data_IF_175893818336
#
_entry.id   IF_175893818336
#
_cell.length_a   1.000
_cell.length_b   1.000
_cell.length_c   1.000
_cell.angle_alpha   90.00
_cell.angle_beta   90.00
_cell.angle_gamma   90.00
#
_symmetry.space_group_name_H-M   'P 1'
#
loop_
_entity.id
_entity.type
_entity.pdbx_description
1 polymer ?
#
# COMPACT_ATOMS: atom_id res chain seq x y z
N UNK A 1 37.74 -11.17 1.26
CA UNK A 1 36.49 -9.92 0.84
C UNK A 1 36.61 -9.02 2.23
N UNK A 2 37.00 -8.35 2.39
CA UNK A 2 37.15 -6.95 3.75
C UNK A 2 36.46 -6.33 3.90
N UNK A 3 35.28 -6.29 5.12
CA UNK A 3 34.76 -4.94 5.24
C UNK A 3 35.05 -3.75 5.01
N UNK A 4 34.11 -2.78 4.29
CA UNK A 4 34.44 -1.56 4.18
C UNK A 4 34.09 -0.55 4.77
N UNK A 5 33.76 -0.01 5.75
CA UNK A 5 33.14 0.68 7.03
C UNK A 5 33.62 2.09 6.06
N UNK A 6 34.42 2.82 5.31
CA UNK A 6 34.23 3.57 4.81
C UNK A 6 32.92 4.09 3.18
N UNK A 7 32.54 3.15 3.45
CA UNK A 7 31.28 2.70 2.46
C UNK A 7 30.05 3.43 3.37
N UNK A 8 30.12 2.62 4.64
CA UNK A 8 28.56 2.70 5.32
C UNK A 8 28.86 4.31 5.57
N UNK A 9 29.84 4.97 5.91
CA UNK A 9 29.76 6.60 6.14
C UNK A 9 29.07 7.08 5.18
N UNK A 10 29.67 6.95 3.87
CA UNK A 10 29.39 7.28 2.32
C UNK A 10 27.68 7.06 1.70
N UNK A 11 27.33 6.04 2.59
CA UNK A 11 25.33 5.51 1.89
C UNK A 11 24.98 5.65 3.55
N UNK A 12 25.43 6.02 4.50
CA UNK A 12 24.51 6.82 5.55
C UNK A 12 23.33 7.38 4.80
N UNK A 13 23.63 9.25 4.48
CA UNK A 13 22.48 9.37 4.19
C UNK A 13 21.18 9.40 3.15
N UNK A 14 21.99 8.14 1.79
CA UNK A 14 20.76 7.68 1.58
C UNK A 14 19.99 6.27 1.73
N UNK A 15 20.27 5.71 3.03
CA UNK A 15 19.84 4.83 3.94
C UNK A 15 18.87 5.63 4.71
N UNK A 16 19.18 6.74 5.41
CA UNK A 16 18.21 7.46 5.84
C UNK A 16 17.16 7.96 5.58
N UNK A 17 17.48 8.83 4.14
CA UNK A 17 16.44 9.13 2.83
C UNK A 17 15.75 7.91 3.29
N UNK A 18 16.37 7.03 2.90
CA UNK A 18 14.91 5.51 2.19
C UNK A 18 14.22 5.22 3.63
N UNK A 19 14.88 5.00 4.85
CA UNK A 19 14.45 5.27 5.96
C UNK A 19 12.98 5.81 6.27
N UNK A 20 13.22 7.49 5.90
CA UNK A 20 12.27 8.06 6.22
C UNK A 20 11.15 7.96 5.09
N UNK A 21 11.43 7.55 3.93
CA UNK A 21 10.27 7.43 3.05
C UNK A 21 9.37 6.05 3.21
N UNK A 22 10.17 5.07 3.80
CA UNK A 22 9.59 4.01 3.93
C UNK A 22 8.74 3.66 5.29
N UNK A 23 9.12 5.03 6.02
CA UNK A 23 8.19 5.21 7.44
C UNK A 23 6.61 5.94 7.05
N UNK A 24 7.37 7.11 6.02
CA UNK A 24 6.54 7.97 5.74
C UNK A 24 5.28 7.57 5.05
N UNK A 25 6.01 6.22 3.84
CA UNK A 25 5.30 5.31 3.25
C UNK A 25 4.38 4.33 3.83
N UNK A 26 4.60 3.46 5.14
CA UNK A 26 3.83 2.60 5.94
C UNK A 26 3.01 3.59 6.77
N UNK A 27 3.22 4.67 7.17
CA UNK A 27 2.36 5.50 7.95
C UNK A 27 0.82 5.98 7.62
N UNK A 28 0.95 6.40 5.86
CA UNK A 28 0.19 6.79 5.06
C UNK A 28 -0.56 5.58 4.76
N UNK A 29 -0.09 4.71 4.23
CA UNK A 29 -0.99 2.99 4.26
C UNK A 29 -1.49 2.81 5.48
N UNK A 30 -0.86 2.77 6.29
CA UNK A 30 -1.71 1.77 7.29
C UNK A 30 -3.18 3.26 8.31
N UNK A 31 -2.83 4.52 7.84
CA UNK A 31 -3.47 5.45 8.16
C UNK A 31 -5.23 5.36 6.85
N UNK A 32 -4.82 4.98 5.74
CA UNK A 32 -6.31 5.12 4.39
C UNK A 32 -6.73 3.54 5.22
N UNK A 33 -5.75 2.62 5.05
CA UNK A 33 -5.96 0.98 5.43
C UNK A 33 -7.05 1.09 6.36
N UNK A 34 -6.67 1.45 7.40
CA UNK A 34 -7.43 1.61 9.07
C UNK A 34 -8.95 2.80 8.94
N UNK A 35 -8.80 3.46 8.12
CA UNK A 35 -10.08 4.31 7.65
C UNK A 35 -11.12 3.08 6.42
N UNK A 36 -10.36 2.29 5.37
CA UNK A 36 -10.91 1.82 4.84
C UNK A 36 -11.54 0.45 5.07
N UNK A 37 -10.37 -0.55 6.08
CA UNK A 37 -11.10 -1.13 7.03
C UNK A 37 -11.91 -1.35 8.27
N UNK A 38 -11.95 0.24 8.61
CA UNK A 38 -12.76 -0.29 9.51
C UNK A 38 -14.34 0.46 9.06
N UNK A 39 -14.59 0.91 7.66
CA UNK A 39 -16.08 1.09 7.14
C UNK A 39 -16.18 -0.38 6.51
N UNK A 40 -15.55 -0.76 6.06
CA UNK A 40 -15.67 -1.99 5.59
C UNK A 40 -16.06 -3.28 6.71
N UNK A 41 -15.69 -3.26 7.85
CA UNK A 41 -16.03 -3.81 8.73
C UNK A 41 -17.18 -3.29 9.45
N UNK A 42 -17.27 -2.44 9.30
CA UNK A 42 -18.74 -1.84 9.94
C UNK A 42 -20.02 -2.49 8.72
N UNK A 43 -19.61 -2.01 7.48
CA UNK A 43 -20.64 -2.98 5.74
C UNK A 43 -20.79 -4.30 6.45
N UNK A 44 -19.89 -4.71 7.19
CA UNK A 44 -19.53 -6.56 6.99
C UNK A 44 -20.34 -6.76 7.86
N UNK A 45 -20.63 -6.21 9.02
CA UNK A 45 -21.62 -6.93 10.79
C UNK A 45 -22.76 -6.06 10.06
N UNK A 46 -23.69 -5.28 8.91
CA UNK A 46 -24.38 -4.31 8.54
C UNK A 46 -25.96 -5.95 8.25
N UNK A 47 -26.57 -5.71 8.65
CA UNK A 47 -27.70 -6.06 8.11
C UNK A 47 -28.15 -6.32 6.64
N UNK A 48 -27.76 -4.92 6.04
CA UNK A 48 -28.60 -5.06 4.81
C UNK A 48 -27.56 -6.52 3.96
N UNK A 49 -28.05 -6.88 3.51
CA UNK A 49 -27.05 -8.29 2.53
C UNK A 49 -26.07 -7.69 1.22
N UNK A 50 -26.67 -6.34 0.66
CA UNK A 50 -25.96 -5.39 -0.30
C UNK A 50 -24.26 -5.36 0.41
N UNK A 51 -24.95 -4.33 1.40
CA UNK A 51 -23.55 -4.24 2.40
C UNK A 51 -22.72 -4.74 2.52
N UNK A 52 -23.03 -6.01 3.39
CA UNK A 52 -22.21 -7.27 3.81
C UNK A 52 -21.81 -7.74 2.77
N UNK A 53 -22.38 -7.87 1.11
CA UNK A 53 -21.65 -8.63 0.07
C UNK A 53 -20.51 -8.00 -0.33
N UNK A 54 -20.96 -6.78 -0.98
CA UNK A 54 -19.55 -5.91 -1.03
C UNK A 54 -18.94 -5.73 -0.53
N UNK A 55 -18.81 -5.55 0.93
CA UNK A 55 -17.84 -5.86 2.04
C UNK A 55 -16.91 -7.32 1.88
N UNK A 56 -17.39 -8.65 1.72
CA UNK A 56 -16.58 -9.81 2.03
C UNK A 56 -16.27 -9.91 0.61
N UNK A 57 -16.73 -9.36 -0.28
CA UNK A 57 -16.16 -9.48 -1.91
C UNK A 57 -14.82 -9.07 -2.57
N UNK A 58 -14.78 -7.58 -1.49
CA UNK A 58 -13.37 -6.92 -1.44
C UNK A 58 -12.40 -7.38 -0.50
N UNK A 59 -13.10 -7.64 0.43
CA UNK A 59 -11.99 -8.29 1.94
C UNK A 59 -11.50 -9.31 1.20
N UNK A 60 -12.17 -10.54 0.73
CA UNK A 60 -11.86 -11.56 0.20
C UNK A 60 -10.79 -11.36 -0.88
N UNK A 61 -11.24 -10.52 -2.33
CA UNK A 61 -10.37 -10.11 -3.42
C UNK A 61 -9.05 -9.66 -3.17
N UNK A 62 -8.55 -8.90 -1.81
CA UNK A 62 -7.97 -7.92 -1.96
C UNK A 62 -7.09 -9.09 -1.12
N UNK A 63 -7.78 -9.85 0.21
CA UNK A 63 -7.14 -11.04 0.58
C UNK A 63 -6.29 -11.61 -0.12
N UNK A 64 -7.38 -12.10 -0.93
CA UNK A 64 -6.34 -13.22 -1.90
C UNK A 64 -5.83 -13.28 -3.23
N UNK A 65 -5.46 -11.69 -3.54
CA UNK A 65 -4.63 -11.19 -3.94
C UNK A 65 -2.65 -10.40 -3.83
N UNK A 66 -2.01 -10.93 -4.36
CA UNK A 66 -0.62 -10.90 -3.98
C UNK A 66 -0.18 -9.66 -3.95
N UNK A 67 0.09 -8.71 -2.79
CA UNK A 67 0.51 -7.22 -2.73
C UNK A 67 1.58 -6.71 -3.76
N UNK A 68 2.14 -7.71 -4.09
CA UNK A 68 3.03 -7.61 -5.65
C UNK A 68 2.30 -6.92 -6.33
N UNK A 69 0.74 -7.95 -6.90
CA UNK A 69 0.21 -7.99 -7.79
C UNK A 69 -0.66 -6.66 -7.67
N UNK A 70 -1.12 -6.10 -6.62
CA UNK A 70 -2.10 -4.73 -5.89
C UNK A 70 -1.52 -3.42 -6.51
N UNK A 71 0.44 -3.15 -6.44
CA UNK A 71 0.83 -2.73 -6.57
C UNK A 71 1.22 -2.43 -7.99
N UNK A 72 1.74 -3.50 -8.82
CA UNK A 72 1.94 -3.39 -10.13
C UNK A 72 0.85 -2.71 -11.42
N UNK A 73 -0.51 -3.66 -10.54
CA UNK A 73 -1.93 -3.29 -11.16
C UNK A 73 -2.38 -1.45 -10.95
N UNK A 74 -2.34 -1.24 -10.02
CA UNK A 74 -1.96 0.28 -9.37
C UNK A 74 -1.09 1.29 -10.11
N UNK A 75 0.36 0.79 -10.16
CA UNK A 75 1.45 1.56 -10.85
C UNK A 75 1.47 1.40 -12.12
N UNK A 76 0.96 0.10 -12.94
CA UNK A 76 1.14 -0.11 -14.37
C UNK A 76 -0.30 0.31 -14.90
N UNK A 77 -1.22 -0.49 -14.29
CA UNK A 77 -2.71 -0.29 -15.18
C UNK A 77 -3.53 0.76 -14.64
N UNK A 78 -2.97 1.87 -14.10
CA UNK A 78 -3.97 2.94 -14.23
C UNK A 78 -3.18 4.10 -15.01
N UNK A 79 -1.93 4.07 -15.47
CA UNK A 79 -1.29 4.74 -16.49
C UNK A 79 -2.23 4.32 -17.70
N UNK A 80 -1.72 2.89 -18.28
CA UNK A 80 -2.84 2.61 -18.86
C UNK A 80 -4.42 3.01 -19.71
N UNK A 81 -4.74 3.34 -18.15
CA UNK A 81 -6.22 4.19 -18.47
C UNK A 81 -6.21 5.43 -18.79
N UNK A 82 -5.20 6.23 -18.60
CA UNK A 82 -4.68 7.34 -18.81
C UNK A 82 -4.31 8.09 -17.56
N UNK A 83 -4.73 7.42 -16.40
CA UNK A 83 -4.50 8.07 -15.49
C UNK A 83 -3.27 7.71 -14.78
N UNK A 84 -2.37 9.07 -14.79
CA UNK A 84 -0.96 8.97 -14.21
C UNK A 84 -0.84 9.63 -13.08
N UNK A 85 -0.45 8.32 -11.96
CA UNK A 85 -0.26 8.94 -10.32
C UNK A 85 1.40 8.91 -9.80
N UNK A 86 1.53 9.68 -8.82
CA UNK A 86 2.85 9.36 -8.25
C UNK A 86 3.44 8.09 -7.74
N UNK A 87 4.39 7.71 -8.02
CA UNK A 87 4.92 5.91 -7.49
C UNK A 87 4.53 6.15 -5.54
N UNK A 88 4.68 7.11 -4.73
CA UNK A 88 4.05 7.09 -3.71
C UNK A 88 2.83 7.04 -4.01
N UNK A 89 1.72 7.72 -4.21
CA UNK A 89 0.73 7.71 -3.63
C UNK A 89 -0.05 6.30 -4.69
N UNK A 90 0.50 5.91 -5.36
CA UNK A 90 0.29 4.45 -6.13
C UNK A 90 0.92 3.50 -5.29
N UNK A 91 1.80 3.58 -4.56
CA UNK A 91 1.91 2.36 -3.40
C UNK A 91 0.68 2.83 -2.14
N UNK A 92 0.89 3.71 -1.82
CA UNK A 92 -0.28 3.73 -0.61
C UNK A 92 -1.45 3.13 -0.78
N UNK A 93 -2.39 3.78 -2.14
CA UNK A 93 -3.35 3.10 -2.53
C UNK A 93 -3.39 1.65 -2.80
N UNK A 94 -2.53 1.04 -3.32
CA UNK A 94 -2.49 -0.50 -3.65
C UNK A 94 -1.94 -1.03 -2.10
N UNK A 95 -1.41 -0.58 -0.90
CA UNK A 95 -1.00 -1.32 0.02
C UNK A 95 -2.10 -0.81 1.36
N UNK A 96 -2.53 0.32 1.64
CA UNK A 96 -3.53 1.32 2.43
C UNK A 96 -4.99 0.45 2.01
#
# INVERSE_FOLDING_TARGET
MDFRWDLLVTIFPILWSGFLTTLGLTLSSLLVGLVLGLILALMKISTNWILKGISIAYIELIRGTPALMQIMLVYFGLPALGLNIDRLTAAVVALG
#
